data_IF_316994565752
#
_entry.id   IF_316994565752
#
_cell.length_a   1.000
_cell.length_b   1.000
_cell.length_c   1.000
_cell.angle_alpha   90.00
_cell.angle_beta   90.00
_cell.angle_gamma   90.00
#
_symmetry.space_group_name_H-M   'P 1'
#
loop_
_entity.id
_entity.type
_entity.pdbx_description
1 polymer ?
#
# COMPACT_ATOMS: atom_id res chain seq x y z
N UNK A 1 8.87 -36.37 17.00
CA UNK A 1 9.38 -35.95 15.20
C UNK A 1 8.62 -34.46 15.06
N UNK A 2 9.63 -33.38 15.05
CA UNK A 2 8.73 -32.23 14.99
C UNK A 2 8.33 -31.48 13.59
N UNK A 3 6.78 -31.49 13.56
CA UNK A 3 5.96 -31.37 12.42
C UNK A 3 6.11 -29.84 12.54
N UNK A 4 6.58 -29.21 11.46
CA UNK A 4 7.03 -28.08 11.07
C UNK A 4 5.28 -27.40 11.07
N UNK A 5 4.75 -26.57 11.99
CA UNK A 5 3.48 -25.52 12.20
C UNK A 5 3.31 -24.81 11.40
N UNK A 6 4.16 -24.65 9.57
CA UNK A 6 4.53 -23.44 8.95
C UNK A 6 3.16 -24.16 7.75
N UNK A 7 2.15 -23.15 7.71
CA UNK A 7 1.35 -23.17 6.14
C UNK A 7 2.54 -23.69 4.48
N UNK A 8 3.62 -23.24 4.64
CA UNK A 8 4.92 -23.01 3.34
C UNK A 8 5.83 -24.77 3.63
N UNK A 9 5.29 -25.66 4.58
CA UNK A 9 6.26 -26.42 4.82
C UNK A 9 7.40 -26.36 5.53
N UNK A 10 8.61 -27.29 5.61
CA UNK A 10 9.96 -27.00 6.56
C UNK A 10 10.46 -25.87 6.33
N UNK A 11 10.38 -24.55 6.70
CA UNK A 11 11.20 -23.44 6.77
C UNK A 11 12.83 -23.92 7.44
N UNK A 12 13.56 -23.70 6.64
CA UNK A 12 15.16 -23.99 7.29
C UNK A 12 15.52 -22.94 8.17
N UNK A 13 14.77 -21.97 8.25
CA UNK A 13 14.94 -20.73 9.50
C UNK A 13 14.90 -21.64 10.89
N UNK A 14 15.85 -21.68 11.16
CA UNK A 14 15.39 -22.42 12.63
C UNK A 14 15.27 -20.84 14.12
N UNK A 15 14.45 -21.19 14.80
CA UNK A 15 14.12 -20.20 15.22
C UNK A 15 15.06 -19.77 16.11
N UNK A 16 15.96 -18.72 16.08
CA UNK A 16 16.95 -17.71 16.57
C UNK A 16 16.65 -17.50 18.08
N UNK A 17 17.21 -17.90 19.29
CA UNK A 17 16.86 -17.67 20.83
C UNK A 17 16.42 -16.31 20.43
N UNK A 18 15.64 -15.83 21.31
CA UNK A 18 15.86 -14.47 21.59
C UNK A 18 16.42 -13.75 22.12
N UNK A 19 17.00 -12.45 21.64
CA UNK A 19 17.79 -11.78 21.65
C UNK A 19 18.13 -10.95 23.30
N UNK A 20 19.40 -11.19 23.72
CA UNK A 20 19.81 -11.09 24.95
C UNK A 20 19.76 -9.32 25.45
N UNK A 21 20.28 -8.59 24.15
CA UNK A 21 19.75 -7.01 23.89
C UNK A 21 18.67 -6.66 24.01
N UNK A 22 18.60 -5.22 24.28
CA UNK A 22 17.14 -4.37 23.52
C UNK A 22 17.34 -4.59 21.91
N UNK A 23 16.15 -4.23 20.97
CA UNK A 23 16.16 -4.03 20.03
C UNK A 23 16.66 -2.98 19.36
N UNK A 24 17.54 -3.03 18.29
CA UNK A 24 17.97 -1.88 17.67
C UNK A 24 17.20 -0.61 17.20
N UNK A 25 17.42 0.48 17.44
CA UNK A 25 17.02 1.76 16.95
C UNK A 25 16.94 1.39 15.53
N UNK A 26 15.89 1.66 14.99
CA UNK A 26 16.11 1.49 13.41
C UNK A 26 16.37 3.09 12.70
N UNK A 27 16.82 3.08 12.08
CA UNK A 27 17.02 4.72 11.57
C UNK A 27 15.82 4.93 10.86
N UNK A 28 14.98 6.16 10.87
CA UNK A 28 14.23 7.24 10.12
C UNK A 28 14.26 8.17 9.20
N UNK A 29 13.82 8.03 8.17
CA UNK A 29 13.97 9.52 7.00
C UNK A 29 12.68 10.03 7.46
N UNK A 30 13.09 11.11 7.22
CA UNK A 30 11.53 12.32 6.80
C UNK A 30 11.09 12.22 5.33
N UNK A 31 9.83 11.62 5.12
CA UNK A 31 9.84 10.94 4.10
C UNK A 31 8.16 12.62 3.81
N UNK A 32 8.08 13.63 2.55
CA UNK A 32 6.88 13.69 2.10
C UNK A 32 5.80 13.49 0.69
N UNK A 33 4.75 13.09 1.70
CA UNK A 33 3.69 12.49 0.59
C UNK A 33 3.22 13.48 0.57
N UNK A 34 3.30 13.32 -0.97
CA UNK A 34 2.11 14.04 -2.00
C UNK A 34 0.52 13.14 -1.91
N UNK A 35 -0.61 13.32 -1.77
CA UNK A 35 -1.96 12.86 -1.99
C UNK A 35 -2.28 13.12 -3.35
N UNK A 36 -3.82 12.57 -3.61
CA UNK A 36 -3.98 12.88 -4.75
C UNK A 36 -4.78 14.06 -5.43
N UNK A 37 -5.52 14.88 -3.88
CA UNK A 37 -5.94 16.04 -4.21
C UNK A 37 -5.09 16.89 -4.24
N UNK A 38 -3.49 16.68 -4.28
CA UNK A 38 -2.61 17.58 -4.02
C UNK A 38 -1.92 17.91 -2.64
N UNK A 39 -2.86 17.36 -1.48
CA UNK A 39 -2.20 17.75 -0.10
C UNK A 39 -1.48 16.97 0.28
N UNK A 40 -0.19 17.63 1.04
CA UNK A 40 0.94 17.29 1.47
C UNK A 40 0.72 17.13 2.86
N UNK A 41 2.04 15.68 3.38
CA UNK A 41 2.33 15.88 4.79
C UNK A 41 3.52 14.85 5.11
N UNK A 42 4.19 15.36 6.32
CA UNK A 42 5.86 14.27 6.07
C UNK A 42 5.35 13.62 7.43
N UNK A 43 5.98 12.53 7.03
CA UNK A 43 6.23 11.39 8.05
C UNK A 43 7.73 10.85 8.47
N UNK A 44 7.79 9.87 9.32
CA UNK A 44 8.95 9.51 9.04
C UNK A 44 8.93 7.55 9.26
N UNK A 45 9.59 7.31 7.97
CA UNK A 45 9.60 5.96 7.01
C UNK A 45 11.01 5.76 7.59
N UNK A 46 11.24 4.05 7.58
CA UNK A 46 12.20 3.55 7.21
C UNK A 46 12.87 3.28 5.47
N UNK A 47 12.08 4.06 4.62
CA UNK A 47 12.08 4.30 2.92
C UNK A 47 13.35 5.22 2.93
N UNK A 48 14.35 4.97 2.30
CA UNK A 48 15.32 6.02 2.09
C UNK A 48 14.65 7.19 0.80
N UNK A 49 13.55 7.24 0.65
CA UNK A 49 12.62 7.93 -0.26
C UNK A 49 12.37 9.29 0.20
N UNK A 50 12.76 10.35 0.04
CA UNK A 50 12.44 12.01 0.39
C UNK A 50 10.76 12.03 -0.19
N UNK A 51 10.68 11.98 -1.41
CA UNK A 51 9.29 12.29 -1.58
C UNK A 51 8.59 11.07 -2.36
N UNK A 52 7.14 10.80 -2.02
CA UNK A 52 6.35 9.83 -2.73
C UNK A 52 4.83 10.66 -3.27
N UNK A 53 4.85 10.36 -4.28
CA UNK A 53 3.08 10.71 -5.06
C UNK A 53 2.17 9.15 -5.43
N UNK A 54 1.00 9.54 -4.54
CA UNK A 54 -0.02 8.35 -4.14
C UNK A 54 -0.96 8.68 -5.56
N UNK A 55 -0.97 7.81 -6.11
CA UNK A 55 -1.82 7.12 -7.26
C UNK A 55 -3.48 7.15 -6.62
N UNK A 56 -3.66 6.10 -5.58
CA UNK A 56 -4.45 5.75 -4.93
C UNK A 56 -4.76 5.89 -3.38
N UNK A 57 -5.08 6.49 -3.15
CA UNK A 57 -5.56 6.80 -1.28
C UNK A 57 -7.17 7.21 -1.17
N UNK A 58 -7.32 8.09 0.46
CA UNK A 58 -8.34 7.61 1.15
C UNK A 58 -9.14 8.97 0.53
N UNK A 59 -8.76 10.19 -0.38
CA UNK A 59 -9.24 11.65 -0.80
C UNK A 59 -9.46 11.10 -2.46
N UNK A 60 -9.77 9.90 -3.08
CA UNK A 60 -9.46 9.18 -4.24
C UNK A 60 -10.33 7.86 -4.16
N UNK A 61 -10.42 8.01 -2.64
CA UNK A 61 -11.47 6.21 -2.47
C UNK A 61 -12.81 6.55 -2.79
N UNK A 62 -13.77 6.02 -3.25
CA UNK A 62 -15.08 6.16 -3.01
C UNK A 62 -15.74 5.97 -1.73
N UNK A 63 -15.05 4.79 -1.01
CA UNK A 63 -15.65 4.40 0.04
C UNK A 63 -15.42 5.76 1.24
N UNK A 64 -14.62 6.53 1.18
CA UNK A 64 -14.11 7.11 1.90
C UNK A 64 -14.40 9.17 1.98
N UNK A 65 -15.09 9.18 0.16
CA UNK A 65 -15.32 10.30 -0.32
C UNK A 65 -16.50 10.10 -0.68
N UNK A 66 -18.02 9.94 -0.14
CA UNK A 66 -19.41 9.61 -0.20
C UNK A 66 -19.66 10.65 -1.42
N UNK A 67 -19.34 11.58 -1.60
CA UNK A 67 -19.75 13.17 -2.51
C UNK A 67 -19.29 12.98 -3.37
N UNK A 68 -18.00 12.22 -3.97
CA UNK A 68 -17.06 11.54 -5.48
C UNK A 68 -17.64 10.66 -5.84
N UNK A 69 -18.40 9.86 -5.16
CA UNK A 69 -19.26 8.11 -5.66
C UNK A 69 -19.98 8.81 -6.50
N UNK A 70 -20.83 9.97 -6.64
CA UNK A 70 -22.08 9.87 -7.52
C UNK A 70 -21.45 10.84 -9.05
N UNK A 71 -19.80 11.14 -8.67
CA UNK A 71 -19.52 11.45 -10.36
C UNK A 71 -18.85 10.57 -11.18
N UNK A 72 -18.10 9.67 -10.19
CA UNK A 72 -16.64 8.46 -10.37
C UNK A 72 -17.64 7.11 -10.90
N UNK A 73 -18.97 6.63 -10.70
CA UNK A 73 -19.99 5.65 -10.71
C UNK A 73 -19.98 5.11 -12.40
N UNK A 74 -19.47 6.40 -13.40
CA UNK A 74 -19.45 5.40 -14.78
C UNK A 74 -18.08 5.34 -15.15
N UNK A 75 -17.00 5.85 -14.03
CA UNK A 75 -15.89 5.34 -14.74
C UNK A 75 -15.24 3.95 -13.71
N UNK A 76 -15.58 3.47 -12.89
CA UNK A 76 -15.32 2.73 -11.77
C UNK A 76 -15.01 1.22 -12.62
N UNK A 77 -15.60 0.44 -13.46
CA UNK A 77 -15.84 -0.34 -14.55
C UNK A 77 -14.68 -0.09 -15.17
N UNK A 78 -13.92 0.50 -15.70
CA UNK A 78 -12.92 1.12 -16.84
C UNK A 78 -11.83 0.38 -16.15
N UNK A 79 -11.35 0.93 -14.65
CA UNK A 79 -10.54 0.84 -13.75
C UNK A 79 -9.69 -0.38 -13.12
N UNK A 80 -11.41 -0.64 -12.66
CA UNK A 80 -10.81 -2.13 -11.77
C UNK A 80 -10.29 -3.25 -12.93
N UNK A 81 -10.81 -3.59 -14.06
CA UNK A 81 -10.58 -4.71 -15.01
C UNK A 81 -10.16 -4.26 -16.17
N UNK A 82 -10.12 -2.84 -16.57
CA UNK A 82 -9.54 -2.62 -17.74
C UNK A 82 -10.53 -3.11 -19.20
N UNK A 83 -11.56 -3.63 -18.77
CA UNK A 83 -12.09 -4.46 -19.92
C UNK A 83 -13.17 -3.63 -20.47
N UNK A 84 -14.07 -3.13 -20.06
CA UNK A 84 -14.91 -2.10 -20.72
C UNK A 84 -14.19 -0.61 -21.54
N UNK A 85 -12.83 -0.22 -20.50
CA UNK A 85 -12.16 0.91 -21.01
C UNK A 85 -11.14 0.40 -22.57
N UNK A 86 -11.25 -1.06 -22.25
CA UNK A 86 -10.33 -1.67 -23.53
C UNK A 86 -11.44 -1.53 -24.98
N UNK A 87 -12.82 -2.06 -24.72
CA UNK A 87 -13.98 -1.80 -25.53
C UNK A 87 -13.95 -0.75 -26.15
N UNK A 88 -14.57 0.32 -25.14
CA UNK A 88 -14.89 1.75 -25.75
C UNK A 88 -13.42 2.10 -26.41
N UNK A 89 -12.51 2.03 -26.27
CA UNK A 89 -11.27 2.58 -27.32
C UNK A 89 -11.36 1.78 -29.17
N UNK A 90 -11.64 0.38 -28.55
CA UNK A 90 -12.02 -0.33 -29.85
C UNK A 90 -12.81 -0.05 -30.52
N UNK A 91 -14.51 0.32 -30.20
CA UNK A 91 -15.57 0.14 -30.27
C UNK A 91 -16.44 1.27 -29.96
#
# INVERSE_FOLDING_TARGET
REISSSPYGRTHVWKRRLPTLPPPIVPQFPQLVVRSDGSTFTHWTTSPRSVLRLTRDVTNNPVWNMSAWRAEEAEDEDAATGRLGRFTRRF
#
